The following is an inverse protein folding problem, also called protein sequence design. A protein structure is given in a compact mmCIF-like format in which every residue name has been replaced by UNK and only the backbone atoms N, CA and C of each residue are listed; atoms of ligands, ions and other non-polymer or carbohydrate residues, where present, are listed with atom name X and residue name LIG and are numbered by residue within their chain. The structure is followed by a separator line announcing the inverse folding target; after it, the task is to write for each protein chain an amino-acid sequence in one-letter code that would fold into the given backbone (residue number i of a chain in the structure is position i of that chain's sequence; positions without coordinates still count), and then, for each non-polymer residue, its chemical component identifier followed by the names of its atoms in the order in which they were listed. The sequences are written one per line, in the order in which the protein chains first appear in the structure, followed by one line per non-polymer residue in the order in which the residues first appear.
data_IF_770378729134
#
_entry.id   IF_770378729134
#
_cell.length_a   1.000
_cell.length_b   1.000
_cell.length_c   1.000
_cell.angle_alpha   90.00
_cell.angle_beta   90.00
_cell.angle_gamma   90.00
#
_symmetry.space_group_name_H-M   'P 1'
#
loop_
_entity.id
_entity.type
_entity.pdbx_description
1 polymer ?
#
# COMPACT_ATOMS: atom_id res chain seq x y z
N UNK A 1 -50.89 -13.98 11.71
CA UNK A 1 -50.13 -13.14 12.52
C UNK A 1 -48.91 -13.70 13.39
N UNK A 2 -47.77 -12.47 13.20
CA UNK A 2 -46.47 -13.24 13.87
C UNK A 2 -46.36 -13.14 14.71
N UNK A 3 -46.15 -14.82 15.81
CA UNK A 3 -45.79 -13.81 17.13
C UNK A 3 -44.14 -13.98 17.59
N UNK A 4 -43.91 -12.81 17.96
CA UNK A 4 -42.15 -12.44 17.74
C UNK A 4 -41.67 -12.84 19.02
N UNK A 5 -40.46 -13.78 18.47
CA UNK A 5 -39.31 -13.67 19.45
C UNK A 5 -39.45 -12.71 20.34
N UNK A 6 -39.17 -12.78 21.79
CA UNK A 6 -38.65 -11.31 22.14
C UNK A 6 -38.63 -11.48 24.03
N UNK A 7 -37.68 -12.38 24.11
CA UNK A 7 -37.65 -12.18 25.98
C UNK A 7 -36.40 -12.72 26.33
N UNK A 8 -35.49 -11.84 26.37
CA UNK A 8 -33.90 -12.33 27.04
C UNK A 8 -34.14 -12.51 28.68
N UNK A 9 -33.44 -13.25 29.63
CA UNK A 9 -33.94 -13.14 30.76
C UNK A 9 -34.09 -11.99 31.62
N UNK A 10 -34.93 -12.08 32.12
CA UNK A 10 -35.91 -10.98 33.48
C UNK A 10 -35.40 -11.25 34.34
N UNK A 11 -34.94 -12.03 34.99
CA UNK A 11 -34.28 -12.41 36.46
C UNK A 11 -32.91 -12.15 36.93
N UNK A 12 -32.48 -11.49 38.05
CA UNK A 12 -31.19 -11.18 38.15
C UNK A 12 -30.36 -12.81 37.92
N UNK A 13 -30.65 -13.73 38.44
CA UNK A 13 -30.10 -14.76 38.03
C UNK A 13 -29.87 -15.37 37.14
N UNK A 14 -31.09 -15.01 35.80
CA UNK A 14 -31.14 -15.13 34.60
C UNK A 14 -29.95 -14.43 33.82
N UNK A 15 -29.53 -13.14 34.14
CA UNK A 15 -28.95 -12.28 33.52
C UNK A 15 -27.60 -11.94 33.94
N UNK A 16 -27.23 -13.06 35.45
CA UNK A 16 -26.22 -13.33 35.72
C UNK A 16 -25.31 -14.69 34.92
N UNK A 17 -26.52 -15.63 35.05
CA UNK A 17 -25.90 -16.94 33.82
C UNK A 17 -25.46 -16.21 32.61
N UNK A 18 -26.98 -15.26 31.85
CA UNK A 18 -26.47 -14.99 30.31
C UNK A 18 -25.40 -14.43 30.12
N UNK A 19 -24.52 -13.46 31.32
CA UNK A 19 -24.10 -13.23 31.19
C UNK A 19 -22.38 -13.55 31.28
N UNK A 20 -22.33 -15.09 31.74
CA UNK A 20 -21.44 -16.08 32.11
C UNK A 20 -21.47 -16.83 30.44
N UNK A 21 -22.21 -16.52 29.76
CA UNK A 21 -22.18 -16.56 28.18
C UNK A 21 -21.07 -16.42 28.07
N UNK A 22 -20.68 -15.00 27.91
CA UNK A 22 -19.83 -14.04 27.23
C UNK A 22 -18.34 -14.63 27.51
N UNK A 23 -17.95 -15.31 28.64
CA UNK A 23 -17.20 -16.12 28.62
C UNK A 23 -17.11 -17.43 28.13
N UNK A 24 -17.92 -17.84 27.40
CA UNK A 24 -18.06 -18.71 26.54
C UNK A 24 -17.13 -18.55 25.20
N UNK A 25 -17.11 -17.28 24.98
CA UNK A 25 -16.88 -17.00 23.73
C UNK A 25 -15.46 -16.56 24.12
N UNK A 26 -14.68 -17.33 24.40
CA UNK A 26 -13.14 -17.30 24.55
C UNK A 26 -12.34 -15.63 24.33
N UNK A 27 -11.51 -15.37 23.61
CA UNK A 27 -10.15 -14.45 23.17
C UNK A 27 -11.27 -13.46 22.40
N UNK A 28 -12.71 -13.65 22.51
CA UNK A 28 -13.39 -12.27 21.76
C UNK A 28 -14.35 -11.75 23.08
N UNK A 29 -14.21 -12.71 24.46
CA UNK A 29 -14.75 -12.03 25.51
C UNK A 29 -15.29 -10.54 26.04
N UNK A 30 -16.00 -9.97 25.79
CA UNK A 30 -15.74 -8.30 26.58
C UNK A 30 -15.78 -7.54 27.76
N UNK A 31 -16.45 -9.15 28.99
CA UNK A 31 -16.31 -8.80 30.47
C UNK A 31 -15.36 -8.92 31.36
N UNK A 32 -14.66 -10.12 31.20
CA UNK A 32 -13.68 -10.73 31.98
C UNK A 32 -13.09 -10.95 31.50
N UNK A 33 -11.50 -10.73 30.86
CA UNK A 33 -10.49 -11.52 30.26
C UNK A 33 -9.33 -11.81 31.29
N UNK A 34 -9.07 -12.84 31.81
CA UNK A 34 -7.84 -13.63 32.75
C UNK A 34 -6.59 -12.82 32.38
N UNK A 35 -6.03 -12.05 33.29
CA UNK A 35 -4.81 -11.14 33.60
C UNK A 35 -3.73 -11.67 32.61
N UNK A 36 -3.37 -12.88 32.46
CA UNK A 36 -2.42 -13.38 31.26
C UNK A 36 -2.96 -13.11 29.80
N UNK A 37 -4.20 -12.64 29.62
CA UNK A 37 -5.09 -12.71 28.55
C UNK A 37 -4.99 -11.18 28.30
N UNK A 38 -5.23 -9.99 29.15
CA UNK A 38 -5.36 -8.87 29.19
C UNK A 38 -4.19 -8.38 28.29
N UNK A 39 -4.23 -7.51 27.03
CA UNK A 39 -3.43 -6.63 26.71
C UNK A 39 -3.17 -5.35 27.24
N UNK A 40 -1.91 -5.53 27.48
CA UNK A 40 -0.87 -4.42 27.63
C UNK A 40 -1.07 -3.32 26.75
N UNK A 41 -0.30 -4.42 24.88
CA UNK A 41 0.31 -3.01 23.89
C UNK A 41 -1.19 -3.13 23.02
N UNK A 42 -2.24 -3.29 23.13
CA UNK A 42 -2.97 -2.97 22.01
C UNK A 42 -3.10 -1.51 21.34
N UNK A 43 -2.60 -0.26 22.73
CA UNK A 43 -2.42 1.07 22.00
C UNK A 43 -1.09 1.15 21.98
N UNK A 44 -0.16 0.44 22.18
CA UNK A 44 1.11 0.26 21.55
C UNK A 44 1.33 0.38 19.82
N UNK A 45 0.76 -1.07 19.92
CA UNK A 45 0.48 -1.39 18.32
C UNK A 45 -0.29 -0.67 17.89
N UNK A 46 -1.50 0.21 17.61
CA UNK A 46 -2.57 0.90 17.58
C UNK A 46 -1.51 2.32 16.97
N UNK A 47 -0.50 2.72 18.23
CA UNK A 47 0.35 4.12 17.69
C UNK A 47 1.35 3.83 17.10
N UNK A 48 1.74 1.95 16.72
CA UNK A 48 2.53 2.32 15.68
C UNK A 48 2.15 1.76 14.06
N UNK A 49 0.90 1.41 14.30
CA UNK A 49 -0.02 1.14 12.92
C UNK A 49 -0.59 2.57 12.77
N UNK A 50 -0.85 3.73 13.67
CA UNK A 50 -0.72 5.07 13.44
C UNK A 50 -0.02 6.05 12.23
N UNK A 51 1.12 5.45 13.25
CA UNK A 51 2.63 5.91 12.25
C UNK A 51 2.67 5.55 11.06
N UNK A 52 2.40 4.38 11.25
CA UNK A 52 2.63 3.48 9.73
C UNK A 52 1.34 3.88 8.20
N UNK A 53 0.20 4.20 8.94
CA UNK A 53 -0.80 4.74 7.78
C UNK A 53 -1.29 5.79 8.44
N UNK A 54 -0.70 6.36 8.76
CA UNK A 54 -1.54 7.79 9.40
C UNK A 54 -2.92 8.40 9.01
N UNK A 55 -3.89 7.34 9.70
CA UNK A 55 -5.21 7.45 9.67
C UNK A 55 -5.64 9.09 9.53
N UNK A 56 -6.87 9.55 8.92
CA UNK A 56 -6.87 10.97 8.99
C UNK A 56 -8.67 10.94 9.04
N UNK A 57 -9.05 9.94 8.85
CA UNK A 57 -11.04 10.24 9.26
C UNK A 57 -11.09 8.91 10.39
N UNK A 58 -12.25 9.63 11.24
CA UNK A 58 -12.68 8.39 12.06
C UNK A 58 -12.95 7.01 11.87
N UNK A 59 -13.39 6.56 10.21
CA UNK A 59 -13.43 5.58 10.25
C UNK A 59 -12.30 4.82 9.99
N UNK A 60 -11.30 5.48 9.10
CA UNK A 60 -9.29 4.98 8.93
C UNK A 60 -9.31 4.65 10.76
N UNK A 61 -9.15 5.53 11.60
CA UNK A 61 -8.75 5.30 12.94
C UNK A 61 -9.36 4.13 13.48
N UNK A 62 -10.43 4.46 12.98
CA UNK A 62 -11.39 3.21 13.68
C UNK A 62 -10.84 1.54 13.19
N UNK A 63 -10.67 1.21 11.97
CA UNK A 63 -9.68 0.46 11.23
C UNK A 63 -8.75 -0.24 11.43
N UNK A 64 -7.72 1.09 11.80
CA UNK A 64 -6.48 0.86 12.50
C UNK A 64 -6.54 0.73 14.17
N UNK A 65 -7.78 0.48 14.39
CA UNK A 65 -7.62 0.13 15.88
C UNK A 65 -8.37 -1.15 16.01
N UNK A 66 -9.22 -1.69 15.02
CA UNK A 66 -9.40 -3.15 14.82
C UNK A 66 -8.24 -3.91 14.14
N UNK A 67 -7.55 -3.33 13.52
CA UNK A 67 -6.40 -4.38 13.02
C UNK A 67 -5.31 -4.15 14.24
N UNK A 68 -4.92 -3.36 15.45
CA UNK A 68 -4.77 -3.59 16.09
C UNK A 68 -5.07 -4.49 17.57
N UNK A 69 -6.02 -4.75 17.68
CA UNK A 69 -6.84 -5.36 18.05
C UNK A 69 -6.70 -7.49 17.70
N UNK A 70 -7.10 -7.54 16.25
CA UNK A 70 -6.35 -8.32 15.71
C UNK A 70 -5.08 -8.72 15.66
N UNK A 71 -4.10 -8.40 15.78
CA UNK A 71 -2.44 -8.50 15.76
C UNK A 71 -2.50 -9.08 17.57
N UNK A 72 -2.79 -8.04 18.07
CA UNK A 72 -2.47 -8.69 19.50
C UNK A 72 -2.96 -9.93 19.97
N UNK A 73 -4.30 -10.21 19.20
CA UNK A 73 -5.16 -11.30 19.04
C UNK A 73 -4.64 -12.26 18.69
N UNK A 74 -3.74 -12.70 17.42
CA UNK A 74 -2.92 -13.63 17.22
C UNK A 74 -1.73 -13.83 17.40
N UNK A 75 -1.15 -13.05 17.91
CA UNK A 75 0.18 -13.48 18.95
C UNK A 75 0.02 -13.86 20.45
N UNK A 76 -1.06 -13.48 21.03
CA UNK A 76 -1.80 -14.55 21.88
C UNK A 76 -2.10 -16.26 21.62
N UNK A 77 -2.93 -15.84 20.18
CA UNK A 77 -2.85 -17.44 20.29
C UNK A 77 -1.62 -18.28 19.78
N UNK A 78 -0.64 -17.41 19.52
CA UNK A 78 0.73 -18.23 18.96
C UNK A 78 1.28 -18.34 20.49
N UNK A 79 1.41 -17.66 21.03
CA UNK A 79 1.67 -17.90 22.66
C UNK A 79 0.81 -18.94 23.38
N UNK A 80 -0.39 -19.01 23.06
CA UNK A 80 -1.21 -19.96 23.23
C UNK A 80 -0.93 -21.54 22.90
N UNK A 81 -0.30 -21.72 22.01
CA UNK A 81 -0.57 -22.62 20.76
C UNK A 81 0.86 -23.34 21.60
N UNK A 82 1.76 -23.30 21.81
CA UNK A 82 2.68 -23.84 22.49
C UNK A 82 2.50 -24.59 23.89
N UNK A 83 1.63 -23.71 24.18
CA UNK A 83 1.17 -24.12 25.99
C UNK A 83 0.08 -25.56 25.37
N UNK A 84 -0.96 -25.47 24.60
CA UNK A 84 -2.03 -26.57 24.11
C UNK A 84 -1.29 -27.89 23.66
N UNK A 85 -0.26 -27.40 22.61
CA UNK A 85 0.70 -28.25 22.17
C UNK A 85 1.30 -28.89 23.18
N UNK A 86 1.49 -28.81 24.24
CA UNK A 86 2.74 -29.40 24.89
C UNK A 86 1.25 -29.79 26.06
N UNK A 87 0.20 -29.68 26.54
CA UNK A 87 -1.24 -29.67 27.02
C UNK A 87 -1.62 -31.33 26.81
N UNK A 88 -1.81 -31.37 25.45
CA UNK A 88 -2.09 -32.68 24.58
C UNK A 88 -1.19 -33.59 24.29
N UNK A 89 0.33 -33.02 24.18
CA UNK A 89 1.22 -33.88 24.88
C UNK A 89 0.82 -35.06 26.03
N UNK A 90 1.49 -34.05 26.92
CA UNK A 90 1.06 -34.35 28.33
C UNK A 90 -0.59 -35.32 28.93
N UNK A 91 -1.27 -34.79 28.28
CA UNK A 91 -2.43 -35.65 28.41
C UNK A 91 -2.25 -37.21 27.84
N UNK A 92 -1.69 -37.61 26.30
CA UNK A 92 -2.21 -38.34 25.51
C UNK A 92 -0.84 -39.15 26.17
N UNK A 93 0.24 -38.76 26.37
CA UNK A 93 1.40 -39.53 27.33
C UNK A 93 0.81 -40.18 28.92
N UNK A 94 -0.14 -39.56 29.72
CA UNK A 94 -0.63 -40.01 30.88
C UNK A 94 -1.42 -41.02 30.69
N UNK A 95 -1.42 -41.14 29.26
CA UNK A 95 -2.81 -41.89 29.37
C UNK A 95 -1.43 -43.98 28.94
N UNK A 96 -0.50 -43.81 28.93
CA UNK A 96 0.36 -44.25 27.91
C UNK A 96 0.90 -45.41 29.29
N UNK A 97 1.22 -47.21 29.51
CA UNK A 97 1.74 -47.42 30.32
C UNK A 97 3.13 -47.52 29.94
N UNK A 98 4.24 -47.56 31.12
CA UNK A 98 6.06 -47.12 31.20
C UNK A 98 6.86 -48.29 30.44
N UNK A 99 5.94 -49.33 29.45
CA UNK A 99 6.52 -49.85 28.55
C UNK A 99 7.01 -49.59 26.89
N UNK A 100 5.77 -48.66 26.49
CA UNK A 100 5.67 -48.46 24.92
C UNK A 100 7.04 -47.68 24.55
N UNK A 101 7.20 -48.43 23.33
CA UNK A 101 8.56 -47.64 22.51
C UNK A 101 8.04 -46.47 21.38
N UNK A 102 6.80 -46.35 21.30
CA UNK A 102 5.76 -45.30 20.21
C UNK A 102 5.73 -43.52 21.46
N UNK A 103 6.20 -43.68 22.34
CA UNK A 103 6.04 -42.28 23.14
C UNK A 103 6.14 -41.06 22.36
N UNK A 104 6.48 -41.19 21.02
CA UNK A 104 6.85 -39.58 20.72
C UNK A 104 5.63 -39.76 19.63
N UNK A 105 5.59 -40.75 18.78
CA UNK A 105 4.24 -40.95 18.03
C UNK A 105 2.78 -39.95 18.81
N UNK A 106 2.74 -40.63 19.77
CA UNK A 106 1.63 -40.58 21.06
C UNK A 106 1.01 -39.29 21.64
N UNK A 107 2.95 -38.38 22.08
CA UNK A 107 2.77 -37.18 22.13
C UNK A 107 2.41 -36.42 20.98
N UNK A 108 2.91 -36.48 19.52
CA UNK A 108 2.86 -36.25 18.45
C UNK A 108 1.33 -35.93 18.03
N UNK A 109 0.68 -36.85 17.61
CA UNK A 109 -0.72 -37.29 18.06
C UNK A 109 -1.80 -36.31 19.11
N UNK A 110 -1.14 -36.58 20.29
CA UNK A 110 -2.47 -35.84 21.29
C UNK A 110 -1.96 -34.34 21.19
N UNK A 111 -0.72 -34.15 20.89
CA UNK A 111 -0.38 -32.39 20.73
C UNK A 111 -0.97 -32.23 18.94
N UNK A 112 -1.29 -32.70 18.62
CA UNK A 112 -1.90 -32.18 17.30
C UNK A 112 -3.43 -32.10 16.89
N UNK A 113 -4.16 -33.24 17.78
CA UNK A 113 -5.19 -33.63 17.72
C UNK A 113 -6.35 -32.94 18.18
N UNK A 114 -5.56 -32.05 19.43
CA UNK A 114 -6.30 -32.20 20.77
C UNK A 114 -7.66 -30.63 20.28
N UNK A 115 -8.95 -31.14 20.84
CA UNK A 115 -10.12 -29.81 20.68
C UNK A 115 -9.38 -28.57 21.00
N UNK A 116 -9.09 -28.35 21.99
CA UNK A 116 -7.90 -27.19 22.36
C UNK A 116 -7.50 -26.28 20.91
N UNK A 117 -6.30 -27.06 20.15
CA UNK A 117 -5.46 -26.27 19.25
C UNK A 117 -6.17 -26.21 17.82
N UNK A 118 -6.84 -27.01 17.90
CA UNK A 118 -8.18 -27.01 16.78
C UNK A 118 -9.10 -25.73 16.66
N UNK A 119 -9.50 -25.37 18.32
CA UNK A 119 -9.99 -24.01 18.72
C UNK A 119 -8.99 -22.97 18.18
N UNK A 120 -7.91 -22.69 18.61
CA UNK A 120 -7.18 -21.73 18.58
C UNK A 120 -6.49 -21.71 16.65
N UNK A 121 -6.32 -22.90 16.05
CA UNK A 121 -6.09 -22.74 14.99
C UNK A 121 -7.34 -21.54 14.18
N UNK A 122 -9.06 -21.99 14.34
CA UNK A 122 -9.85 -21.58 13.95
C UNK A 122 -9.79 -19.80 14.13
N UNK A 123 -9.64 -19.86 15.71
CA UNK A 123 -9.41 -18.37 16.18
C UNK A 123 -8.42 -17.60 15.23
N UNK A 124 -6.97 -18.00 15.26
CA UNK A 124 -6.10 -17.56 14.79
C UNK A 124 -6.17 -16.77 13.16
N UNK A 125 -7.12 -18.23 12.26
CA UNK A 125 -7.31 -17.77 10.88
C UNK A 125 -8.41 -16.63 11.03
N UNK A 126 -9.89 -16.80 11.52
CA UNK A 126 -9.98 -15.68 11.60
C UNK A 126 -9.37 -14.37 12.24
N UNK A 127 -8.92 -13.95 13.30
CA UNK A 127 -8.12 -12.92 13.42
C UNK A 127 -7.55 -12.27 12.21
N UNK A 128 -6.45 -13.39 11.44
CA UNK A 128 -5.71 -12.84 10.18
C UNK A 128 -6.59 -12.62 9.31
N UNK A 129 -7.98 -12.62 8.85
CA UNK A 129 -8.71 -13.17 7.73
C UNK A 129 -9.64 -11.38 8.45
N UNK A 130 -9.53 -11.25 9.20
CA UNK A 130 -10.66 -9.89 9.92
C UNK A 130 -9.73 -8.62 9.82
N UNK A 131 -7.67 -8.89 10.09
CA UNK A 131 -6.99 -7.98 9.76
C UNK A 131 -6.42 -7.84 9.01
N UNK A 132 -6.52 -8.45 7.66
CA UNK A 132 -6.26 -8.62 6.22
C UNK A 132 -7.38 -7.77 5.64
N UNK A 133 -8.89 -7.57 6.18
CA UNK A 133 -9.94 -7.11 5.42
C UNK A 133 -10.35 -5.71 6.06
N UNK A 134 -9.77 -5.62 7.10
CA UNK A 134 -9.77 -4.01 7.77
C UNK A 134 -8.32 -3.79 6.72
N UNK A 135 -7.11 -3.74 6.86
CA UNK A 135 -5.40 -3.42 6.15
C UNK A 135 -6.55 -3.21 4.39
N UNK A 136 -7.02 -3.80 3.66
CA UNK A 136 -7.69 -3.27 2.53
C UNK A 136 -8.54 -2.56 2.33
N UNK A 137 -9.61 -2.44 3.41
CA UNK A 137 -10.46 -1.56 3.43
C UNK A 137 -9.88 -0.45 3.93
N UNK A 138 -9.22 -0.14 4.88
CA UNK A 138 -8.18 1.15 4.92
C UNK A 138 -7.52 1.46 3.68
N UNK A 139 -6.78 0.76 2.72
CA UNK A 139 -6.06 0.98 1.73
C UNK A 139 -6.62 1.68 0.70
N UNK A 140 -8.55 1.17 0.54
CA UNK A 140 -9.12 1.73 -0.53
C UNK A 140 -9.69 2.77 -0.27
N UNK A 141 -9.58 3.32 1.39
CA UNK A 141 -10.29 4.48 1.76
C UNK A 141 -8.90 5.63 1.57
N UNK A 142 -8.14 4.99 1.55
CA UNK A 142 -6.95 6.11 1.36
C UNK A 142 -6.36 6.13 -0.07
N UNK A 143 -6.72 5.51 -1.04
CA UNK A 143 -6.59 5.74 -2.01
C UNK A 143 -7.60 6.43 -2.78
N UNK A 144 -9.19 6.40 -2.31
CA UNK A 144 -10.19 7.18 -2.56
C UNK A 144 -10.05 8.63 -2.28
N UNK A 145 -8.96 8.52 -1.10
CA UNK A 145 -8.52 9.92 -0.45
C UNK A 145 -7.68 10.58 -0.70
N UNK A 146 -6.67 9.56 -1.40
CA UNK A 146 -5.62 10.33 -2.19
C UNK A 146 -6.10 10.93 -3.00
N UNK A 147 -5.28 12.38 -2.93
CA UNK A 147 -5.66 13.35 -3.94
C UNK A 147 -5.91 13.06 -4.95
N UNK A 148 -6.98 12.87 -5.85
CA UNK A 148 -7.01 12.37 -7.39
C UNK A 148 -6.17 14.14 -7.70
N UNK A 149 -4.79 14.05 -8.13
CA UNK A 149 -4.83 14.70 -8.80
C UNK A 149 -5.70 15.33 -10.21
N UNK A 150 -6.53 16.21 -9.71
CA UNK A 150 -7.45 16.44 -10.95
C UNK A 150 -7.02 16.27 -12.39
N UNK A 151 -7.78 15.35 -12.91
CA UNK A 151 -6.94 14.79 -14.30
C UNK A 151 -6.36 16.58 -14.82
N UNK A 152 -5.12 16.53 -15.43
CA UNK A 152 -4.49 17.68 -15.67
C UNK A 152 -5.32 18.22 -16.90
N UNK A 153 -6.02 18.83 -17.32
CA UNK A 153 -6.50 19.11 -18.52
C UNK A 153 -6.16 18.60 -19.53
N UNK A 154 -6.83 17.97 -20.55
CA UNK A 154 -6.29 16.73 -21.69
C UNK A 154 -5.47 17.61 -22.08
N UNK A 155 -4.20 17.10 -22.68
CA UNK A 155 -3.27 17.74 -22.83
C UNK A 155 -2.47 17.41 -24.46
N UNK A 156 -3.26 17.68 -25.25
CA UNK A 156 -2.87 17.50 -26.98
C UNK A 156 -0.89 18.28 -27.28
N UNK A 157 -0.40 17.04 -26.70
CA UNK A 157 1.65 16.88 -26.94
C UNK A 157 1.50 16.57 -28.48
N UNK A 158 0.79 17.09 -29.51
CA UNK A 158 1.00 16.76 -30.48
C UNK A 158 2.25 17.39 -31.55
N UNK A 159 2.58 18.50 -31.08
CA UNK A 159 3.94 19.58 -31.87
C UNK A 159 4.87 19.47 -30.62
N UNK A 160 5.98 19.83 -30.78
CA UNK A 160 6.98 20.46 -30.52
C UNK A 160 6.70 21.25 -29.46
N UNK A 161 5.57 22.72 -29.94
CA UNK A 161 5.39 23.37 -29.10
C UNK A 161 4.28 23.21 -27.84
N UNK A 162 3.76 22.21 -28.03
CA UNK A 162 2.99 21.96 -26.79
C UNK A 162 3.65 21.00 -26.19
N UNK A 163 4.44 20.69 -26.44
CA UNK A 163 5.46 19.88 -25.34
C UNK A 163 6.10 20.56 -24.63
N UNK A 164 6.56 21.85 -25.14
CA UNK A 164 7.60 23.37 -25.05
C UNK A 164 6.59 23.70 -24.07
N UNK A 165 5.07 23.76 -24.03
CA UNK A 165 4.42 24.66 -23.35
C UNK A 165 4.36 24.14 -22.10
N UNK A 166 4.06 22.75 -22.47
CA UNK A 166 3.37 21.75 -21.31
C UNK A 166 5.12 21.67 -20.34
N UNK A 167 6.44 21.57 -20.83
CA UNK A 167 7.84 21.76 -19.42
C UNK A 167 8.05 22.91 -19.26
N UNK A 168 7.67 23.74 -20.11
CA UNK A 168 7.55 25.34 -19.40
C UNK A 168 6.85 25.54 -17.99
N UNK A 169 5.69 25.04 -17.88
CA UNK A 169 4.90 25.11 -17.05
C UNK A 169 5.17 24.26 -15.74
N UNK A 170 5.27 23.07 -16.25
CA UNK A 170 5.78 22.00 -15.12
C UNK A 170 7.55 22.44 -14.27
N UNK A 171 8.25 22.84 -15.58
CA UNK A 171 9.68 23.34 -14.31
C UNK A 171 9.42 24.92 -14.10
N UNK A 172 8.51 25.60 -13.98
CA UNK A 172 8.20 26.20 -14.07
C UNK A 172 7.55 26.21 -11.91
N UNK A 173 6.50 25.34 -12.15
CA UNK A 173 6.00 24.97 -10.67
C UNK A 173 6.77 24.36 -9.83
N UNK A 174 7.80 23.62 -10.35
CA UNK A 174 8.57 22.82 -9.64
C UNK A 174 10.66 23.15 -10.15
N UNK A 175 10.40 24.77 -10.25
CA UNK A 175 11.08 25.33 -10.00
C UNK A 175 12.15 25.58 -8.82
N UNK A 176 13.64 25.43 -9.25
CA UNK A 176 14.60 25.42 -7.69
C UNK A 176 15.99 26.00 -8.32
N UNK A 177 16.55 27.33 -8.19
CA UNK A 177 17.92 27.94 -8.81
C UNK A 177 19.02 26.76 -8.29
N UNK A 178 19.57 26.37 -9.30
CA UNK A 178 20.99 25.19 -9.33
C UNK A 178 21.95 26.49 -8.40
N UNK A 179 22.06 27.81 -8.42
CA UNK A 179 23.06 28.81 -8.75
C UNK A 179 22.66 29.47 -6.88
N UNK A 180 21.25 29.77 -6.27
CA UNK A 180 20.82 30.31 -5.10
C UNK A 180 20.09 29.30 -4.73
N UNK A 181 19.09 28.41 -4.90
CA UNK A 181 17.84 27.22 -4.14
C UNK A 181 16.69 28.54 -4.22
N UNK A 182 16.54 29.63 -4.52
CA UNK A 182 15.27 30.64 -5.00
C UNK A 182 14.34 29.16 -5.94
N UNK A 183 13.32 29.24 -5.45
CA UNK A 183 11.75 28.93 -5.95
C UNK A 183 10.93 29.72 -7.08
N UNK A 184 11.47 31.23 -7.22
CA UNK A 184 10.50 32.34 -7.91
C UNK A 184 11.75 32.18 -9.39
N UNK A 185 10.70 31.77 -10.48
CA UNK A 185 11.19 31.90 -11.54
C UNK A 185 10.20 32.76 -12.54
N UNK A 186 10.87 33.21 -13.38
CA UNK A 186 9.90 33.88 -14.70
C UNK A 186 10.46 32.93 -15.95
N UNK A 187 9.67 32.83 -16.64
CA UNK A 187 9.20 32.23 -18.35
C UNK A 187 10.01 32.73 -19.24
N UNK A 188 11.27 32.56 -19.84
CA UNK A 188 11.47 33.16 -21.11
C UNK A 188 11.15 32.73 -22.27
N UNK A 189 10.02 32.96 -22.88
CA UNK A 189 9.94 31.82 -23.57
C UNK A 189 10.77 31.86 -25.10
N UNK A 190 10.97 32.82 -25.22
CA UNK A 190 11.91 32.87 -26.45
C UNK A 190 13.25 32.25 -26.32
N UNK A 191 14.05 31.98 -25.35
CA UNK A 191 15.68 31.72 -24.47
C UNK A 191 14.92 30.11 -23.98
N UNK A 192 13.36 29.74 -24.07
CA UNK A 192 13.17 28.72 -23.67
C UNK A 192 13.83 27.78 -22.55
N UNK A 193 13.76 29.15 -21.79
CA UNK A 193 14.59 28.69 -20.07
C UNK A 193 13.76 29.67 -19.12
N UNK A 194 14.15 29.61 -18.26
CA UNK A 194 13.64 29.83 -16.68
C UNK A 194 14.29 30.60 -16.14
N UNK A 195 14.40 32.22 -15.97
CA UNK A 195 15.29 32.70 -15.06
C UNK A 195 14.77 32.88 -13.61
N UNK A 196 15.68 32.73 -12.94
CA UNK A 196 15.60 32.66 -11.30
C UNK A 196 14.97 34.42 -11.46
N UNK A 197 14.24 34.74 -10.25
CA UNK A 197 14.05 36.39 -9.98
C UNK A 197 14.94 36.89 -8.84
N UNK A 198 15.86 35.95 -8.08
CA UNK A 198 16.61 36.47 -7.00
C UNK A 198 18.35 36.73 -7.43
N UNK A 199 18.72 35.49 -8.37
CA UNK A 199 19.84 36.11 -9.14
C UNK A 199 20.30 36.01 -10.27
N UNK A 200 19.03 36.01 -11.31
CA UNK A 200 19.14 35.57 -12.55
C UNK A 200 19.24 35.25 -13.49
N UNK A 201 19.87 33.84 -12.83
CA UNK A 201 20.63 32.47 -13.17
C UNK A 201 19.47 32.31 -14.61
N UNK A 202 20.11 31.95 -15.41
CA UNK A 202 19.35 30.78 -16.08
C UNK A 202 19.11 29.67 -16.16
N UNK A 203 18.11 28.93 -16.29
CA UNK A 203 18.20 27.22 -16.60
C UNK A 203 17.31 26.66 -17.90
N UNK A 204 17.51 25.87 -18.79
CA UNK A 204 17.11 25.26 -19.88
C UNK A 204 15.41 24.40 -18.98
N UNK A 205 14.62 24.42 -20.18
CA UNK A 205 13.16 23.47 -19.87
C UNK A 205 13.79 22.24 -19.29
N UNK A 206 14.85 21.71 -19.79
CA UNK A 206 14.92 20.30 -19.75
C UNK A 206 15.75 20.06 -17.96
N UNK A 207 16.26 21.27 -18.03
CA UNK A 207 17.11 20.97 -16.59
C UNK A 207 16.53 19.86 -15.41
N UNK A 208 17.12 19.39 -14.83
CA UNK A 208 16.27 17.85 -13.81
C UNK A 208 15.76 16.77 -14.18
N UNK A 209 15.60 16.81 -15.78
CA UNK A 209 14.94 15.56 -16.52
C UNK A 209 15.83 14.89 -16.77
N UNK A 210 14.84 13.60 -17.54
CA UNK A 210 16.07 12.85 -18.56
C UNK A 210 16.70 13.43 -19.66
N UNK A 211 16.10 14.43 -20.00
CA UNK A 211 15.97 14.78 -21.35
C UNK A 211 17.18 16.02 -21.19
N UNK A 212 17.73 16.15 -20.28
CA UNK A 212 18.46 17.70 -19.82
C UNK A 212 19.40 17.65 -20.96
N UNK A 213 20.06 16.30 -20.85
CA UNK A 213 21.77 16.33 -21.67
C UNK A 213 21.00 15.60 -23.36
N UNK A 214 19.61 15.85 -23.46
CA UNK A 214 19.34 15.39 -25.05
C UNK A 214 19.01 16.63 -25.97
N UNK A 215 19.96 15.56 -27.40
CA UNK A 215 19.16 16.54 -28.47
C UNK A 215 18.08 16.25 -29.67
N UNK A 216 17.34 15.55 -28.77
CA UNK A 216 16.10 14.66 -29.00
C UNK A 216 14.94 15.71 -29.59
N UNK A 217 13.93 16.26 -30.26
CA UNK A 217 13.44 16.55 -29.80
C UNK A 217 12.18 16.23 -28.78
N UNK A 218 11.41 17.07 -27.80
CA UNK A 218 10.70 17.01 -26.81
C UNK A 218 9.42 15.92 -27.10
N UNK A 219 9.17 16.36 -28.11
CA UNK A 219 8.29 15.39 -29.09
C UNK A 219 8.48 13.67 -28.99
N UNK A 220 9.86 13.87 -29.80
CA UNK A 220 10.03 12.51 -29.90
C UNK A 220 10.39 11.66 -28.46
N UNK A 221 10.88 12.53 -27.40
CA UNK A 221 11.33 12.08 -25.58
C UNK A 221 9.61 11.47 -25.46
N UNK A 222 8.39 12.71 -25.45
CA UNK A 222 7.41 12.04 -25.19
C UNK A 222 6.38 11.31 -25.42
N UNK A 223 6.52 10.76 -27.03
CA UNK A 223 5.84 9.59 -27.27
C UNK A 223 6.36 8.69 -27.24
N UNK A 224 8.52 8.58 -26.79
CA UNK A 224 9.10 8.03 -25.81
C UNK A 224 8.72 7.14 -24.67
N UNK A 225 8.23 8.17 -23.87
CA UNK A 225 7.69 7.90 -22.59
C UNK A 225 6.12 7.12 -22.77
N UNK A 226 5.23 7.87 -23.30
CA UNK A 226 4.22 7.77 -23.54
C UNK A 226 3.46 6.24 -24.07
N UNK A 227 4.63 5.59 -24.97
CA UNK A 227 4.77 4.38 -25.39
C UNK A 227 5.09 3.28 -24.65
N UNK A 228 6.32 3.67 -23.63
CA UNK A 228 6.61 3.04 -22.16
C UNK A 228 5.13 2.84 -21.46
N UNK A 229 5.45 4.09 -21.01
CA UNK A 229 3.75 4.12 -19.64
C UNK A 229 2.93 3.00 -20.57
N UNK A 230 2.39 3.29 -21.70
CA UNK A 230 1.25 2.41 -22.27
C UNK A 230 1.66 0.95 -22.34
N UNK A 231 3.25 0.09 -22.75
CA UNK A 231 3.08 -0.82 -22.71
C UNK A 231 4.44 -1.64 -22.35
N UNK A 232 4.66 -1.45 -21.33
CA UNK A 232 6.17 -1.56 -20.71
C UNK A 232 7.19 -2.22 -21.26
N UNK A 233 6.30 -3.59 -22.10
CA UNK A 233 7.40 -4.87 -22.82
C UNK A 233 7.21 -4.48 -24.06
N UNK A 234 7.06 -3.04 -24.75
CA UNK A 234 7.48 -2.85 -25.95
C UNK A 234 8.19 -3.14 -26.33
N UNK A 235 8.57 -3.53 -28.06
CA UNK A 235 9.36 -4.21 -28.58
C UNK A 235 10.08 -2.90 -29.21
N UNK A 236 11.68 -2.72 -28.85
CA UNK A 236 12.20 -1.99 -29.66
C UNK A 236 12.11 -1.50 -30.97
N UNK A 237 11.77 -2.15 -31.89
CA UNK A 237 11.25 -1.68 -33.12
C UNK A 237 10.29 -0.78 -33.19
N UNK A 238 8.76 -1.40 -32.52
CA UNK A 238 7.73 -0.59 -32.79
C UNK A 238 7.90 0.72 -32.02
N UNK A 239 8.80 0.92 -30.39
CA UNK A 239 9.04 1.99 -29.78
C UNK A 239 9.64 3.33 -31.06
N UNK A 240 10.96 2.78 -32.04
CA UNK A 240 11.28 3.55 -33.23
C UNK A 240 10.60 4.01 -34.03
N UNK A 241 9.50 3.34 -34.37
CA UNK A 241 8.35 3.46 -35.33
C UNK A 241 7.11 4.63 -34.62
N UNK A 242 7.12 4.68 -33.14
CA UNK A 242 5.88 5.47 -32.50
C UNK A 242 6.72 6.65 -32.11
N UNK A 243 8.45 6.55 -32.30
CA UNK A 243 9.29 7.82 -31.79
C UNK A 243 9.65 8.57 -33.20
N UNK A 244 9.56 7.99 -34.43
CA UNK A 244 9.57 8.25 -35.76
C UNK A 244 11.41 8.83 -35.49
N UNK A 245 11.83 7.48 -34.55
CA UNK A 245 13.42 7.47 -35.01
C UNK A 245 13.88 6.16 -35.22
N UNK A 246 14.74 6.58 -36.42
CA UNK A 246 15.50 5.61 -37.47
C UNK A 246 16.99 4.69 -36.68
N UNK A 247 17.52 5.82 -36.10
CA UNK A 247 18.86 5.10 -34.83
C UNK A 247 18.81 3.84 -33.95
N UNK A 248 18.42 2.17 -33.99
CA UNK A 248 17.70 1.34 -32.76
C UNK A 248 18.99 1.81 -31.79
N UNK A 249 20.28 2.21 -31.57
CA UNK A 249 20.96 2.45 -30.35
C UNK A 249 20.56 3.81 -29.57
N UNK A 250 19.74 4.78 -30.38
CA UNK A 250 19.19 5.76 -29.73
C UNK A 250 17.79 5.41 -28.92
N UNK A 251 17.10 4.77 -29.35
CA UNK A 251 15.79 4.13 -29.25
C UNK A 251 15.66 3.15 -28.19
N UNK A 252 17.30 2.12 -28.20
CA UNK A 252 18.01 1.16 -26.37
C UNK A 252 18.08 2.74 -25.79
N UNK A 253 18.26 3.16 -26.08
CA UNK A 253 19.58 4.33 -25.16
C UNK A 253 17.90 5.31 -23.94
N UNK A 254 16.96 5.89 -24.99
CA UNK A 254 16.00 6.19 -24.67
C UNK A 254 15.09 5.45 -23.50
N UNK A 255 14.75 4.19 -24.05
CA UNK A 255 13.84 2.98 -23.18
C UNK A 255 14.61 3.07 -21.88
N UNK A 256 15.58 2.54 -22.58
CA UNK A 256 16.83 2.49 -20.56
C UNK A 256 16.50 3.46 -19.66
N UNK A 257 17.11 4.85 -20.21
CA UNK A 257 16.41 5.78 -19.23
C UNK A 257 15.64 6.21 -18.84
N UNK A 258 14.02 5.81 -19.51
CA UNK A 258 12.64 5.71 -19.36
C UNK A 258 12.33 4.65 -18.08
N UNK A 259 13.17 3.79 -18.03
CA UNK A 259 12.72 1.97 -17.23
C UNK A 259 13.60 2.82 -15.77
N UNK A 260 14.66 3.32 -15.82
CA UNK A 260 15.77 3.91 -14.87
C UNK A 260 14.60 4.67 -14.40
N UNK A 261 14.37 5.84 -14.72
CA UNK A 261 13.67 6.77 -14.33
C UNK A 261 12.00 6.74 -13.64
N UNK A 262 11.49 5.31 -13.74
CA UNK A 262 10.28 4.92 -13.19
C UNK A 262 10.98 3.64 -12.00
N UNK A 263 11.87 3.27 -12.27
CA UNK A 263 12.11 2.83 -10.75
C UNK A 263 12.65 4.00 -9.86
N UNK A 264 12.88 4.99 -10.22
CA UNK A 264 13.53 6.27 -9.08
C UNK A 264 12.46 6.39 -8.30
N UNK A 265 12.48 6.74 -6.94
CA UNK A 265 11.93 7.82 -5.65
C UNK A 265 11.17 8.99 -6.09
N UNK A 266 12.09 9.66 -7.17
CA UNK A 266 12.07 10.91 -7.74
C UNK A 266 11.26 10.74 -9.30
N UNK A 267 10.62 9.99 -9.67
CA UNK A 267 10.11 9.30 -11.50
C UNK A 267 9.16 10.82 -11.80
N UNK A 268 8.43 11.18 -10.96
CA UNK A 268 7.61 12.19 -11.18
C UNK A 268 8.37 13.74 -11.50
N UNK A 269 9.83 14.04 -10.81
CA UNK A 269 10.55 15.19 -11.52
C UNK A 269 11.41 14.85 -12.91
N UNK A 270 11.98 13.27 -12.99
CA UNK A 270 12.30 13.23 -13.57
C UNK A 270 11.92 12.92 -15.22
N UNK A 271 10.59 12.48 -15.44
CA UNK A 271 9.59 12.05 -16.49
C UNK A 271 8.78 13.75 -16.83
N UNK A 272 9.09 14.60 -15.60
CA UNK A 272 8.25 15.90 -15.97
C UNK A 272 6.90 15.95 -15.75
N UNK A 273 6.96 15.14 -14.89
CA UNK A 273 5.44 14.49 -14.22
C UNK A 273 4.51 13.54 -15.36
N UNK A 274 5.06 13.01 -16.89
CA UNK A 274 4.47 13.08 -17.85
C UNK A 274 3.49 11.19 -17.25
N UNK A 275 4.39 10.92 -16.68
CA UNK A 275 3.52 9.45 -15.51
C UNK A 275 2.69 9.45 -15.09
N UNK A 276 2.26 10.63 -14.91
CA UNK A 276 0.51 11.15 -14.20
C UNK A 276 -0.19 11.55 -15.53
N UNK A 277 0.17 11.79 -16.37
CA UNK A 277 -0.99 12.56 -17.24
C UNK A 277 -2.10 11.30 -18.10
N UNK A 278 -3.39 11.94 -18.26
CA UNK A 278 -4.23 11.16 -19.03
C UNK A 278 -4.06 11.47 -21.12
N UNK A 279 -3.19 10.78 -21.41
CA UNK A 279 -2.97 10.47 -22.79
C UNK A 279 -4.31 10.77 -23.53
N UNK A 280 -4.72 11.59 -24.14
CA UNK A 280 -5.53 11.33 -25.52
C UNK A 280 -5.51 10.42 -26.33
N UNK A 281 -5.75 9.23 -26.47
CA UNK A 281 -5.66 8.66 -27.62
C UNK A 281 -6.30 9.97 -29.05
N UNK A 282 -5.40 9.65 -30.38
CA UNK A 282 -6.65 9.83 -30.85
C UNK A 282 -6.92 8.93 -31.84
N UNK A 283 -8.44 9.65 -32.37
CA UNK A 283 -9.07 8.84 -32.69
C UNK A 283 -8.49 8.23 -33.84
N UNK A 284 -8.40 6.53 -34.05
CA UNK A 284 -8.35 6.03 -35.46
C UNK A 284 -8.69 6.61 -36.36
N UNK A 285 -8.50 7.12 -37.48
CA UNK A 285 -8.90 7.20 -38.65
C UNK A 285 -8.80 6.29 -39.71
#
# INVERSE_FOLDING_TARGET
MAQGQGGGPKTPAGKRAASGNAIKHGLTAKSVLPDVLRNSDIDSLYEALCAEFAPHTATQKYLVREMARHQAAVEKIEHMEAAVLRQGAHAALALLNKTDHDVVDVALAGAATSDAIDRLTRYRRSHERAYLRCLDALRSLQERNLPTTPPMPRQHLDTEQDCERYLAGFSLKNFACLKCGAQSATNLKTAKALQCQSCRHQQGLRTGTIMARSRLPLLVWFRGIQAVLKQPAIATRDLAALMGVSRMATVRSVRRQIREALESTTSQVLLAGLNRIVWTEHPAE
#
